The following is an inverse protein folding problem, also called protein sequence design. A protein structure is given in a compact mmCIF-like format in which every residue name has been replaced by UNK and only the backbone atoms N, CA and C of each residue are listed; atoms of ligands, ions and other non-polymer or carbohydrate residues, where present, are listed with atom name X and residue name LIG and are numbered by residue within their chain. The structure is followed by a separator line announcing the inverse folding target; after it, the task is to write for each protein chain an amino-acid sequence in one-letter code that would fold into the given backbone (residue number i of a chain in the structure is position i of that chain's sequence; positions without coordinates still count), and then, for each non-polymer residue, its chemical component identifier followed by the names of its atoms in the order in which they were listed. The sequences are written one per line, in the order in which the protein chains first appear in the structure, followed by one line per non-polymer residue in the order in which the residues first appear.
data_IF_710112117691
#
_entry.id   IF_710112117691
#
_cell.length_a   1.000
_cell.length_b   1.000
_cell.length_c   1.000
_cell.angle_alpha   90.00
_cell.angle_beta   90.00
_cell.angle_gamma   90.00
#
_symmetry.space_group_name_H-M   'P 1'
#
loop_
_entity.id
_entity.type
_entity.pdbx_description
1 polymer ?
#
# COMPACT_ATOMS: atom_id res chain seq x y z
N UNK A 1 -6.35 37.02 24.93
CA UNK A 1 -5.76 35.13 25.25
C UNK A 1 -6.46 34.64 23.46
N UNK A 2 -4.91 35.01 22.64
CA UNK A 2 -5.04 34.25 20.94
C UNK A 2 -4.87 32.88 21.47
N UNK A 3 -6.04 32.27 20.57
CA UNK A 3 -5.68 30.80 20.34
C UNK A 3 -5.18 30.75 19.18
N UNK A 4 -3.73 30.03 18.90
CA UNK A 4 -3.01 29.26 18.05
C UNK A 4 -3.55 28.29 17.14
N UNK A 5 -4.37 28.25 15.93
CA UNK A 5 -3.55 27.77 15.09
C UNK A 5 -3.00 26.31 14.69
N UNK A 6 -4.15 25.93 14.43
CA UNK A 6 -3.96 24.20 14.01
C UNK A 6 -4.45 24.78 12.36
N UNK A 7 -3.53 24.80 11.92
CA UNK A 7 -3.43 24.66 9.64
C UNK A 7 -3.93 23.11 9.48
N UNK A 8 -4.52 23.15 8.90
CA UNK A 8 -4.85 21.50 8.40
C UNK A 8 -4.04 21.22 7.31
N UNK A 9 -2.82 20.11 7.68
CA UNK A 9 -1.82 19.78 6.89
C UNK A 9 -2.35 19.68 5.10
N UNK A 10 -2.33 20.57 4.88
CA UNK A 10 -2.18 20.38 3.37
C UNK A 10 -1.27 19.59 2.70
N UNK A 11 -1.55 18.04 2.03
CA UNK A 11 -0.65 17.80 0.96
C UNK A 11 -0.95 18.28 -0.23
N UNK A 12 0.42 18.85 -1.40
CA UNK A 12 0.11 19.68 -2.18
C UNK A 12 -0.29 18.46 -3.23
N UNK A 13 -1.74 19.25 -3.58
CA UNK A 13 -2.20 18.21 -5.05
C UNK A 13 -1.52 18.72 -5.94
N UNK A 14 0.05 18.21 -6.08
CA UNK A 14 0.56 18.33 -7.50
C UNK A 14 -0.30 17.33 -8.39
N UNK A 15 -1.16 18.60 -9.39
CA UNK A 15 -1.97 17.65 -10.29
C UNK A 15 -1.73 16.49 -10.35
N UNK A 16 -3.42 15.70 -10.11
CA UNK A 16 -3.47 14.32 -10.90
C UNK A 16 -3.58 13.95 -12.21
N UNK A 17 -2.02 13.62 -12.02
CA UNK A 17 -1.59 12.99 -13.28
C UNK A 17 -2.42 12.23 -13.85
N UNK A 18 -2.81 12.48 -15.46
CA UNK A 18 -3.49 11.16 -16.21
C UNK A 18 -2.79 9.58 -15.71
N UNK A 19 -1.49 9.62 -15.44
CA UNK A 19 -0.85 8.41 -14.88
C UNK A 19 -1.11 7.92 -13.58
N UNK A 20 -1.84 8.77 -12.77
CA UNK A 20 -2.13 8.70 -11.47
C UNK A 20 -3.83 8.00 -11.38
N UNK A 21 -4.33 8.07 -11.97
CA UNK A 21 -5.65 7.62 -11.96
C UNK A 21 -5.70 6.13 -12.99
N UNK A 22 -4.51 5.69 -14.03
CA UNK A 22 -4.32 4.62 -14.22
C UNK A 22 -3.62 3.53 -12.93
N UNK A 23 -2.95 4.20 -12.11
CA UNK A 23 -2.19 3.39 -11.08
C UNK A 23 -3.04 2.81 -10.11
N UNK A 24 -4.18 3.95 -9.97
CA UNK A 24 -5.35 3.77 -8.69
C UNK A 24 -5.85 2.73 -9.62
N UNK A 25 -6.60 2.76 -10.64
CA UNK A 25 -7.56 1.66 -11.08
C UNK A 25 -6.92 0.21 -11.01
N UNK A 26 -5.59 0.56 -11.31
CA UNK A 26 -4.80 -0.61 -11.99
C UNK A 26 -4.45 -1.08 -9.94
N UNK A 27 -4.37 -0.45 -9.10
CA UNK A 27 -4.45 -0.77 -7.50
C UNK A 27 -5.76 -1.32 -6.71
N UNK A 28 -6.57 -1.19 -6.86
CA UNK A 28 -7.72 -0.98 -6.45
C UNK A 28 -8.64 -2.13 -7.13
N UNK A 29 -8.80 -1.83 -8.54
CA UNK A 29 -9.92 -2.88 -9.19
C UNK A 29 -8.56 -3.73 -9.99
N UNK A 30 -7.90 -4.19 -10.15
CA UNK A 30 -6.59 -4.67 -11.37
C UNK A 30 -6.31 -4.43 -12.87
N UNK A 31 -5.75 -5.06 -13.13
CA UNK A 31 -5.74 -4.91 -14.52
C UNK A 31 -4.36 -5.35 -15.31
N UNK A 32 -4.11 -5.04 -16.45
CA UNK A 32 -2.88 -5.07 -16.87
C UNK A 32 -1.42 -4.50 -16.20
N UNK A 33 -0.85 -5.06 -16.24
CA UNK A 33 0.39 -4.63 -14.78
C UNK A 33 0.24 -5.26 -13.76
N UNK A 34 -0.33 -5.77 -13.29
CA UNK A 34 -0.87 -6.25 -12.20
C UNK A 34 -0.50 -7.74 -12.06
N UNK A 35 0.31 -8.06 -11.29
CA UNK A 35 0.95 -9.53 -11.04
C UNK A 35 0.71 -9.65 -9.81
N UNK A 36 0.55 -9.50 -8.97
CA UNK A 36 -0.08 -9.91 -7.15
C UNK A 36 -1.00 -9.61 -6.38
N UNK A 37 -2.08 -10.47 -5.98
CA UNK A 37 -3.07 -9.65 -5.22
C UNK A 37 -2.85 -9.97 -3.33
N UNK A 38 -2.82 -8.71 -2.58
CA UNK A 38 -2.40 -8.18 -1.30
C UNK A 38 -3.60 -7.82 -0.83
N UNK A 39 -3.62 -8.83 0.02
CA UNK A 39 -5.10 -8.93 1.33
C UNK A 39 -4.34 -8.44 2.67
N UNK A 40 -5.06 -7.47 3.44
CA UNK A 40 -4.89 -7.57 5.24
C UNK A 40 -5.31 -8.77 5.34
N UNK A 41 -4.76 -10.06 5.98
CA UNK A 41 -4.98 -11.10 7.18
C UNK A 41 -5.91 -10.47 8.04
N UNK A 42 -7.20 -11.44 8.20
CA UNK A 42 -8.26 -11.33 9.61
C UNK A 42 -8.56 -12.38 9.74
N UNK A 43 -8.34 -13.18 11.07
CA UNK A 43 -8.32 -14.50 10.92
C UNK A 43 -9.71 -14.87 10.97
N UNK A 44 -11.05 -13.64 10.98
CA UNK A 44 -11.73 -14.39 11.57
C UNK A 44 -12.60 -14.40 10.13
N UNK A 45 -12.09 -13.61 9.05
CA UNK A 45 -12.76 -14.11 7.93
C UNK A 45 -12.07 -14.72 6.96
N UNK A 46 -12.86 -15.56 6.01
CA UNK A 46 -11.84 -16.24 4.87
C UNK A 46 -11.39 -15.71 3.97
N UNK A 47 -10.03 -15.45 2.96
CA UNK A 47 -9.81 -15.03 2.57
C UNK A 47 -9.90 -14.83 1.22
N UNK A 48 -10.89 -15.22 0.62
CA UNK A 48 -12.55 -14.74 -0.36
C UNK A 48 -13.54 -14.22 -0.27
N UNK A 49 -12.90 -13.89 1.23
CA UNK A 49 -13.97 -12.50 1.43
C UNK A 49 -13.31 -11.22 1.81
N UNK A 50 -11.85 -11.18 1.70
CA UNK A 50 -10.85 -10.12 1.97
C UNK A 50 -10.93 -9.08 0.79
N UNK A 51 -11.14 -7.75 1.22
CA UNK A 51 -10.53 -6.65 0.19
C UNK A 51 -9.56 -6.90 -0.69
N UNK A 52 -9.40 -6.82 -2.02
CA UNK A 52 -7.72 -7.23 -2.47
C UNK A 52 -7.25 -5.98 -3.22
N UNK A 53 -5.86 -5.92 -2.87
CA UNK A 53 -4.84 -4.42 -3.37
C UNK A 53 -4.48 -5.22 -4.49
N UNK A 54 -3.86 -4.62 -5.36
CA UNK A 54 -3.94 -5.10 -6.79
C UNK A 54 -2.01 -4.34 -7.18
N UNK A 55 -0.99 -5.00 -7.43
CA UNK A 55 0.36 -4.37 -7.35
C UNK A 55 1.04 -5.42 -8.45
N UNK A 56 2.01 -4.61 -8.86
CA UNK A 56 2.97 -5.16 -9.83
C UNK A 56 4.45 -5.48 -9.12
N UNK A 57 4.97 -6.57 -8.72
CA UNK A 57 5.51 -7.31 -7.76
C UNK A 57 7.25 -6.61 -8.08
N UNK A 58 7.10 -6.42 -9.07
CA UNK A 58 8.87 -5.51 -10.22
C UNK A 58 8.73 -4.00 -9.16
N UNK A 59 8.15 -3.58 -9.32
CA UNK A 59 7.75 -2.08 -8.69
C UNK A 59 7.59 -1.97 -7.03
N UNK A 60 6.96 -3.04 -6.44
CA UNK A 60 6.94 -3.43 -5.01
C UNK A 60 8.18 -4.05 -4.74
N UNK A 61 8.99 -4.63 -5.26
CA UNK A 61 10.37 -5.21 -5.07
C UNK A 61 11.62 -4.40 -5.06
N UNK A 62 11.64 -3.26 -6.08
CA UNK A 62 12.10 -2.49 -6.89
C UNK A 62 12.11 -0.96 -4.91
N UNK A 63 11.42 -0.87 -4.46
CA UNK A 63 10.57 0.09 -3.95
C UNK A 63 10.46 -0.39 -2.13
N UNK A 64 10.31 -1.61 -2.14
CA UNK A 64 10.69 -2.12 -0.38
C UNK A 64 10.98 -3.18 -0.60
N UNK A 65 12.28 -3.23 0.46
CA UNK A 65 13.26 -3.89 0.56
C UNK A 65 11.95 -5.83 1.27
N UNK A 66 11.36 -5.56 1.92
CA UNK A 66 10.46 -6.75 2.43
C UNK A 66 9.59 -7.57 1.10
N UNK A 67 9.14 -6.49 0.02
CA UNK A 67 8.55 -7.16 -1.07
C UNK A 67 10.19 -7.82 -1.99
N UNK A 68 10.96 -7.41 -2.23
CA UNK A 68 12.33 -7.54 -2.60
C UNK A 68 12.66 -9.04 -2.19
N UNK A 69 12.20 -9.10 -0.81
CA UNK A 69 12.99 -10.46 -0.05
C UNK A 69 11.87 -11.63 -0.73
N UNK A 70 10.43 -11.14 -0.23
CA UNK A 70 9.10 -11.69 -0.25
C UNK A 70 9.21 -12.52 -2.17
N UNK A 71 10.00 -12.05 -2.92
CA UNK A 71 9.09 -11.85 -4.45
C UNK A 71 10.89 -12.75 -4.59
N UNK A 72 11.69 -12.36 -4.36
CA UNK A 72 13.27 -12.81 -4.95
C UNK A 72 13.55 -14.20 -4.55
N UNK A 73 12.88 -14.81 -3.54
CA UNK A 73 12.90 -16.41 -3.35
C UNK A 73 12.08 -17.37 -4.59
N UNK A 74 12.05 -17.27 -5.47
CA UNK A 74 11.42 -18.35 -6.95
C UNK A 74 10.23 -18.58 -6.48
N UNK A 75 9.26 -17.89 -5.71
CA UNK A 75 7.52 -18.34 -6.14
C UNK A 75 6.87 -17.68 -7.49
N UNK A 76 7.45 -18.47 -8.34
CA UNK A 76 6.96 -18.19 -9.46
C UNK A 76 5.49 -18.92 -9.75
N UNK A 77 4.64 -19.06 -8.81
CA UNK A 77 3.76 -19.36 -9.42
C UNK A 77 2.48 -18.77 -10.41
N UNK A 78 2.81 -19.79 -11.66
CA UNK A 78 2.04 -19.38 -12.61
C UNK A 78 0.80 -18.47 -12.67
N UNK A 79 0.49 -17.67 -12.02
CA UNK A 79 -0.65 -17.05 -11.82
C UNK A 79 -0.90 -15.87 -10.59
N UNK A 80 -1.57 -15.36 -10.96
CA UNK A 80 -1.99 -14.02 -10.23
C UNK A 80 -1.79 -14.89 -8.12
N UNK A 81 -0.71 -14.27 -8.28
CA UNK A 81 -0.80 -14.91 -6.30
C UNK A 81 -0.89 -14.34 -5.65
N UNK A 82 -2.08 -14.45 -4.10
CA UNK A 82 -2.54 -13.96 -3.47
C UNK A 82 -1.48 -13.85 -2.61
N UNK A 83 -1.01 -12.90 -1.86
CA UNK A 83 -0.03 -12.52 -0.83
C UNK A 83 -0.58 -11.73 0.69
N UNK A 84 -0.72 -12.80 1.48
CA UNK A 84 -1.52 -12.51 2.92
C UNK A 84 -0.52 -11.55 3.43
N UNK A 85 -0.98 -9.73 3.94
CA UNK A 85 0.00 -9.55 4.88
C UNK A 85 -0.98 -9.50 6.38
N UNK A 86 -0.15 -10.09 7.13
CA UNK A 86 -0.60 -10.10 8.52
C UNK A 86 -0.43 -8.85 9.28
N UNK A 87 -1.30 -8.48 10.73
CA UNK A 87 -1.13 -7.53 11.57
C UNK A 87 -1.22 -6.16 10.88
N UNK A 88 -1.87 -5.70 9.74
CA UNK A 88 -2.34 -4.50 9.13
C UNK A 88 -4.06 -4.51 9.41
N UNK A 89 -4.19 -3.39 8.82
CA UNK A 89 -5.49 -2.84 8.10
C UNK A 89 -5.71 -2.80 6.63
N UNK A 90 -6.75 -3.15 6.31
CA UNK A 90 -6.61 -2.77 5.03
C UNK A 90 -6.39 -1.60 4.29
N UNK A 91 -6.86 -0.54 5.01
CA UNK A 91 -6.19 0.68 4.94
C UNK A 91 -5.33 0.97 4.86
N UNK A 92 -4.69 0.44 5.98
CA UNK A 92 -3.19 0.59 5.65
C UNK A 92 -2.15 0.50 4.65
N UNK A 93 -2.31 -0.80 4.24
CA UNK A 93 -1.83 -1.76 2.99
C UNK A 93 -2.33 -0.99 2.42
N UNK A 94 -3.32 -0.37 1.93
CA UNK A 94 -3.79 0.37 0.41
C UNK A 94 -3.15 1.47 0.40
N UNK A 95 -2.76 2.17 1.36
CA UNK A 95 -1.72 3.54 1.79
C UNK A 95 -0.25 3.21 1.43
N UNK A 96 0.20 2.33 1.98
CA UNK A 96 1.61 1.43 1.03
C UNK A 96 1.51 1.07 0.05
N UNK A 97 0.87 0.53 -0.29
CA UNK A 97 0.95 0.22 -1.69
C UNK A 97 0.83 1.23 -2.97
N UNK A 98 -0.02 2.03 -2.00
CA UNK A 98 -0.01 3.22 -3.10
C UNK A 98 0.78 4.25 -3.44
N UNK A 99 1.72 4.19 -2.23
CA UNK A 99 2.86 5.10 -1.82
C UNK A 99 3.94 4.39 -2.78
N UNK A 100 4.02 3.20 -3.01
CA UNK A 100 5.13 2.76 -3.50
C UNK A 100 5.07 2.34 -5.02
N UNK A 101 3.36 2.78 -5.78
CA UNK A 101 3.65 2.96 -7.11
C UNK A 101 3.50 4.09 -7.33
N UNK A 102 3.29 5.29 -6.63
CA UNK A 102 3.08 6.88 -7.02
C UNK A 102 3.60 7.59 -6.15
N UNK A 103 4.14 7.42 -5.45
CA UNK A 103 4.91 8.38 -4.31
C UNK A 103 3.99 9.37 -3.84
N UNK A 104 2.76 9.36 -3.63
CA UNK A 104 1.67 9.86 -3.49
C UNK A 104 0.73 8.85 -2.02
N UNK A 105 1.38 9.37 -0.81
CA UNK A 105 0.65 8.62 0.55
C UNK A 105 -1.21 9.53 0.64
N UNK A 106 -2.15 8.32 0.96
CA UNK A 106 -3.43 9.05 1.34
C UNK A 106 -3.21 8.63 2.76
N UNK A 107 -3.08 9.35 3.76
CA UNK A 107 -2.64 9.04 5.13
C UNK A 107 -4.19 9.70 5.78
N UNK A 108 -5.03 8.73 6.71
CA UNK A 108 -5.84 9.35 7.33
C UNK A 108 -5.50 8.83 9.19
N UNK A 109 -6.25 9.85 9.92
CA UNK A 109 -6.17 9.91 11.38
C UNK A 109 -6.40 8.31 11.77
N UNK A 110 -7.30 7.68 11.27
CA UNK A 110 -8.09 6.23 11.92
C UNK A 110 -7.19 5.52 11.62
N UNK A 111 -6.39 5.50 10.47
CA UNK A 111 -5.66 4.38 10.39
C UNK A 111 -3.84 4.50 10.51
N UNK A 112 -3.47 6.21 10.65
CA UNK A 112 -2.33 6.67 10.34
C UNK A 112 -1.37 5.74 11.27
N UNK A 113 -1.13 5.04 12.52
CA UNK A 113 -0.25 4.56 13.38
C UNK A 113 -0.27 2.93 12.49
N UNK A 114 -1.17 2.40 12.18
CA UNK A 114 -1.33 1.14 11.31
C UNK A 114 -0.52 1.22 10.12
N UNK A 115 -0.17 2.19 9.14
CA UNK A 115 0.78 2.66 8.20
C UNK A 115 1.76 2.97 9.18
N UNK A 116 2.19 3.56 9.96
CA UNK A 116 3.68 3.64 10.83
C UNK A 116 4.31 2.50 11.01
N UNK A 117 3.37 1.32 11.69
CA UNK A 117 3.74 0.21 12.03
C UNK A 117 4.27 -0.73 10.66
N UNK A 118 2.96 -0.68 9.93
CA UNK A 118 3.53 -1.21 8.89
C UNK A 118 4.55 -0.66 7.65
N UNK A 119 4.75 0.85 7.81
CA UNK A 119 5.97 0.86 6.85
C UNK A 119 7.47 0.92 7.43
N UNK A 120 7.06 0.81 9.12
CA UNK A 120 8.23 0.23 10.02
C UNK A 120 8.67 -0.94 9.66
N UNK A 121 7.29 -2.30 9.69
CA UNK A 121 7.68 -3.77 9.20
C UNK A 121 8.46 -3.72 7.69
N UNK A 122 7.75 -2.83 7.33
CA UNK A 122 8.60 -2.96 5.32
C UNK A 122 9.85 -2.37 5.06
N UNK A 123 10.30 -1.49 6.34
CA UNK A 123 11.66 -1.07 6.49
C UNK A 123 11.46 0.20 5.63
N UNK A 124 10.85 0.70 5.28
CA UNK A 124 10.36 2.28 4.32
C UNK A 124 10.88 3.27 5.25
N UNK A 125 11.64 4.00 4.86
CA UNK A 125 12.26 5.43 5.48
C UNK A 125 10.79 6.44 5.00
N UNK A 126 10.20 6.61 4.00
CA UNK A 126 9.67 7.85 4.36
C UNK A 126 8.09 8.11 5.32
N UNK A 127 8.22 7.32 6.62
CA UNK A 127 7.57 8.08 7.39
C UNK A 127 8.07 7.08 8.67
N UNK A 128 9.34 7.35 8.62
CA UNK A 128 10.11 7.01 10.34
C UNK A 128 10.21 8.37 11.03
N UNK A 129 9.95 8.48 11.90
CA UNK A 129 9.75 9.32 12.95
C UNK A 129 10.47 8.60 14.38
#
# INVERSE_FOLDING_TARGET
MIGQGASPVSFSLKERSPVMGVWRRMIFEGGAGADVELVAKDETRPESELPRIFGNKGILSARCPFFNAAFSGGFQEGGRSVFPISDTSFEALRCVVLHLHTDVTELEVDFALDVMELARRFELSWLQV
#
